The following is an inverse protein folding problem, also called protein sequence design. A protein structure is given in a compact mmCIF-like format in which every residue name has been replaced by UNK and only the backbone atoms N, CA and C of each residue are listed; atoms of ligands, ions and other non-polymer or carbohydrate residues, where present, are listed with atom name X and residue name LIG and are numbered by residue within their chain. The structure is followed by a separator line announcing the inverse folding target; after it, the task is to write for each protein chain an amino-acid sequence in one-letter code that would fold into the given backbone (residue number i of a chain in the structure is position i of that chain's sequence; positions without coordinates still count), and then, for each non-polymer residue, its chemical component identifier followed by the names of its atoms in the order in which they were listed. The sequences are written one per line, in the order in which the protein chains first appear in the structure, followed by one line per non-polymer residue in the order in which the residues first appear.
data_IF_943357773702
#
_entry.id   IF_943357773702
#
_cell.length_a   1.000
_cell.length_b   1.000
_cell.length_c   1.000
_cell.angle_alpha   90.00
_cell.angle_beta   90.00
_cell.angle_gamma   90.00
#
_symmetry.space_group_name_H-M   'P 1'
#
loop_
_entity.id
_entity.type
_entity.pdbx_description
1 polymer ?
#
# COMPACT_ATOMS: atom_id res chain seq x y z
N UNK A 1 -13.54 -13.22 -39.42
CA UNK A 1 -12.83 -12.08 -39.14
C UNK A 1 -12.43 -11.21 -37.70
N UNK A 2 -12.69 -12.18 -36.65
CA UNK A 2 -12.46 -11.72 -35.47
C UNK A 2 -10.44 -12.34 -35.19
N UNK A 3 -10.43 -13.31 -35.46
CA UNK A 3 -9.14 -13.72 -35.10
C UNK A 3 -8.01 -13.16 -35.44
N UNK A 4 -7.59 -12.60 -36.73
CA UNK A 4 -6.81 -11.71 -36.96
C UNK A 4 -6.49 -10.78 -36.07
N UNK A 5 -7.11 -9.70 -35.55
CA UNK A 5 -7.21 -8.58 -34.82
C UNK A 5 -6.79 -8.83 -33.63
N UNK A 6 -7.15 -10.08 -32.94
CA UNK A 6 -6.60 -10.49 -31.94
C UNK A 6 -5.46 -11.40 -32.17
N UNK A 7 -4.96 -12.04 -32.53
CA UNK A 7 -3.37 -12.15 -33.29
C UNK A 7 -2.30 -11.11 -33.20
N UNK A 8 -3.23 -10.08 -34.17
CA UNK A 8 -1.65 -9.21 -34.17
C UNK A 8 -1.72 -8.41 -32.95
N UNK A 9 -3.25 -8.55 -32.31
CA UNK A 9 -2.88 -7.80 -30.90
C UNK A 9 -2.23 -8.11 -29.96
N UNK A 10 -1.95 -9.32 -29.69
CA UNK A 10 -1.27 -10.64 -29.12
C UNK A 10 0.50 -10.64 -29.53
N UNK A 11 0.26 -10.28 -30.77
CA UNK A 11 1.92 -10.32 -31.33
C UNK A 11 2.50 -9.52 -31.29
N UNK A 12 1.73 -8.06 -31.00
CA UNK A 12 2.31 -6.93 -30.43
C UNK A 12 2.79 -6.39 -29.12
N UNK A 13 1.65 -7.37 -28.60
CA UNK A 13 1.57 -6.67 -26.77
C UNK A 13 2.12 -7.73 -25.52
N UNK A 14 3.03 -8.67 -26.42
CA UNK A 14 3.00 -10.58 -25.67
C UNK A 14 4.63 -9.70 -25.27
N UNK A 15 5.46 -9.26 -26.46
CA UNK A 15 6.85 -9.06 -26.07
C UNK A 15 6.76 -7.68 -25.58
N UNK A 16 6.12 -6.35 -25.56
CA UNK A 16 5.99 -5.74 -24.73
C UNK A 16 5.51 -5.90 -23.06
N UNK A 17 4.65 -7.08 -22.96
CA UNK A 17 3.97 -7.30 -21.75
C UNK A 17 5.70 -8.34 -20.61
N UNK A 18 6.19 -8.80 -22.08
CA UNK A 18 7.85 -9.72 -21.26
C UNK A 18 8.63 -8.69 -21.29
N UNK A 19 8.93 -7.44 -21.81
CA UNK A 19 9.65 -6.91 -21.63
C UNK A 19 9.47 -5.44 -20.57
N UNK A 20 7.97 -5.57 -19.91
CA UNK A 20 7.12 -4.50 -18.73
C UNK A 20 7.41 -5.57 -17.99
N UNK A 21 7.13 -7.07 -17.65
CA UNK A 21 7.71 -7.86 -16.84
C UNK A 21 8.55 -8.59 -16.12
N UNK A 22 9.59 -8.54 -16.89
CA UNK A 22 10.64 -8.86 -16.54
C UNK A 22 11.53 -7.41 -16.18
N UNK A 23 11.19 -5.89 -15.73
CA UNK A 23 11.44 -5.32 -15.41
C UNK A 23 11.54 -5.50 -13.66
N UNK A 24 12.83 -5.42 -13.24
CA UNK A 24 13.04 -5.57 -11.91
C UNK A 24 11.93 -4.25 -10.85
N UNK A 25 11.92 -3.48 -11.35
CA UNK A 25 11.33 -2.77 -10.37
C UNK A 25 9.77 -2.83 -10.59
N UNK A 26 9.16 -3.18 -11.53
CA UNK A 26 8.07 -3.32 -11.72
C UNK A 26 7.39 -5.05 -11.35
N UNK A 27 8.62 -5.90 -10.93
CA UNK A 27 8.63 -6.94 -10.17
C UNK A 27 8.66 -6.63 -8.55
N UNK A 28 9.40 -6.08 -8.31
CA UNK A 28 9.32 -5.23 -7.09
C UNK A 28 8.00 -4.74 -6.25
N UNK A 29 7.33 -3.65 -7.30
CA UNK A 29 6.11 -3.04 -7.07
C UNK A 29 5.11 -4.64 -7.00
N UNK A 30 5.24 -4.83 -7.82
CA UNK A 30 4.35 -6.52 -7.53
C UNK A 30 4.11 -6.89 -6.26
N UNK A 31 5.65 -7.67 -5.97
CA UNK A 31 6.03 -8.26 -4.97
C UNK A 31 5.58 -7.32 -3.65
N UNK A 32 6.00 -6.15 -3.54
CA UNK A 32 5.35 -5.46 -2.70
C UNK A 32 4.10 -5.39 -2.23
N UNK A 33 3.36 -5.58 -3.65
CA UNK A 33 1.44 -5.61 -3.55
C UNK A 33 1.08 -7.06 -2.88
N UNK A 34 1.81 -7.75 -3.23
CA UNK A 34 1.62 -9.04 -2.83
C UNK A 34 1.91 -9.20 -0.89
N UNK A 35 2.48 -8.77 -0.65
CA UNK A 35 3.08 -8.61 0.53
C UNK A 35 2.13 -8.32 1.54
N UNK A 36 1.73 -6.70 0.99
CA UNK A 36 0.50 -6.12 1.41
C UNK A 36 -0.94 -6.86 1.67
N UNK A 37 -1.05 -7.76 0.50
CA UNK A 37 -1.84 -8.07 0.29
C UNK A 37 -3.28 -8.88 1.64
N UNK A 38 -2.41 -10.00 2.21
CA UNK A 38 -3.38 -10.06 3.77
C UNK A 38 -3.85 -8.94 4.70
N UNK A 39 -2.72 -8.02 4.57
CA UNK A 39 -3.70 -6.73 5.49
C UNK A 39 -4.91 -5.92 4.46
N UNK A 40 -4.80 -5.82 3.64
CA UNK A 40 -6.24 -5.41 2.95
C UNK A 40 -7.26 -6.00 2.91
N UNK A 41 -7.03 -7.53 2.49
CA UNK A 41 -7.97 -8.16 2.97
C UNK A 41 -9.10 -8.07 4.46
N UNK A 42 -7.82 -8.28 5.28
CA UNK A 42 -8.12 -8.05 6.68
C UNK A 42 -9.07 -6.70 7.24
N UNK A 43 -8.32 -5.75 6.67
CA UNK A 43 -9.08 -4.56 7.07
C UNK A 43 -10.22 -4.40 5.96
N UNK A 44 -10.29 -5.02 5.18
CA UNK A 44 -12.00 -4.79 4.27
C UNK A 44 -12.65 -5.93 4.60
N UNK A 45 -12.46 -6.78 5.55
CA UNK A 45 -13.19 -7.57 5.91
C UNK A 45 -14.07 -6.79 7.58
N UNK A 46 -13.13 -6.55 8.34
CA UNK A 46 -13.31 -5.51 9.14
C UNK A 46 -14.12 -4.22 9.28
N UNK A 47 -13.74 -3.91 7.55
CA UNK A 47 -15.19 -2.50 7.28
C UNK A 47 -16.08 -2.98 6.97
N UNK A 48 -16.00 -4.33 6.52
CA UNK A 48 -17.57 -5.05 5.90
C UNK A 48 -18.61 -5.34 7.18
N UNK A 49 -17.45 -5.97 8.26
CA UNK A 49 -18.19 -6.06 9.05
C UNK A 49 -18.91 -5.06 10.16
N UNK A 50 -18.22 -3.83 10.15
CA UNK A 50 -18.00 -2.54 10.83
C UNK A 50 -19.46 -1.88 10.35
N UNK A 51 -19.73 -1.74 8.81
CA UNK A 51 -20.58 -1.26 7.73
C UNK A 51 -21.88 -2.11 7.79
N UNK A 52 -22.04 -3.33 7.59
CA UNK A 52 -23.17 -4.14 7.64
C UNK A 52 -23.54 -4.85 8.57
N UNK A 53 -23.18 -5.18 9.64
CA UNK A 53 -23.09 -6.07 11.06
C UNK A 53 -23.67 -4.66 12.32
N UNK A 54 -22.54 -4.18 12.41
CA UNK A 54 -22.40 -3.07 13.74
C UNK A 54 -22.61 -1.33 12.71
N UNK A 55 -23.10 -1.51 11.86
CA UNK A 55 -23.72 0.36 11.02
C UNK A 55 -24.97 0.55 11.40
N UNK A 56 -25.10 2.06 11.84
CA UNK A 56 -26.18 2.63 11.98
C UNK A 56 -27.63 1.89 11.81
N UNK A 57 -27.65 1.61 10.35
CA UNK A 57 -28.54 1.18 9.82
C UNK A 57 -28.24 -1.06 9.14
N UNK A 58 -27.05 -1.30 10.21
CA UNK A 58 -26.70 -2.73 10.15
C UNK A 58 -27.94 -3.66 10.84
N UNK A 59 -27.44 -4.58 11.07
CA UNK A 59 -28.76 -5.96 11.72
C UNK A 59 -28.77 -5.86 12.70
N UNK A 60 -27.54 -5.30 13.55
CA UNK A 60 -27.79 -5.43 14.94
C UNK A 60 -28.46 -4.42 15.50
N UNK A 61 -28.79 -3.04 14.59
CA UNK A 61 -29.48 -2.32 15.07
C UNK A 61 -31.15 -2.62 14.55
N UNK A 62 -31.04 -3.48 13.19
CA UNK A 62 -32.51 -3.67 13.27
C UNK A 62 -33.45 -4.83 13.65
N UNK A 63 -32.43 -5.57 14.46
CA UNK A 63 -32.96 -6.89 15.04
C UNK A 63 -32.68 -6.32 17.27
N UNK A 64 -32.14 -5.53 17.47
CA UNK A 64 -31.78 -5.20 18.81
C UNK A 64 -32.03 -4.24 19.55
N UNK A 65 -32.16 -2.82 18.58
CA UNK A 65 -32.79 -1.60 18.94
C UNK A 65 -31.84 -0.98 19.41
N UNK A 66 -30.65 -1.22 19.71
CA UNK A 66 -29.23 -1.10 20.43
C UNK A 66 -27.94 -0.94 19.79
N UNK A 67 -27.91 0.01 19.27
CA UNK A 67 -26.13 0.36 17.98
C UNK A 67 -25.30 -0.32 19.46
N UNK A 68 -24.07 -1.18 18.88
CA UNK A 68 -23.18 -1.44 19.67
C UNK A 68 -21.85 -0.61 19.43
N UNK A 69 -21.86 0.69 19.79
CA UNK A 69 -21.47 1.76 19.29
C UNK A 69 -19.72 1.58 19.56
N UNK A 70 -19.53 0.81 20.87
CA UNK A 70 -17.91 0.39 21.19
C UNK A 70 -17.99 0.00 20.12
N UNK A 71 -18.24 -1.10 19.94
CA UNK A 71 -17.36 -2.14 19.22
C UNK A 71 -17.67 -1.72 17.72
N UNK A 72 -18.40 -0.78 17.13
CA UNK A 72 -18.59 -0.21 16.23
C UNK A 72 -17.21 0.84 15.74
N UNK A 73 -16.83 1.48 16.82
CA UNK A 73 -15.98 2.63 16.81
C UNK A 73 -14.38 1.78 16.68
N UNK A 74 -14.36 0.68 17.34
CA UNK A 74 -12.92 0.06 17.27
C UNK A 74 -13.02 -0.38 15.83
N UNK A 75 -13.80 -1.03 15.54
CA UNK A 75 -13.75 -1.88 14.08
C UNK A 75 -13.53 -0.68 13.23
N UNK A 76 -13.99 0.53 13.15
CA UNK A 76 -13.60 1.95 12.28
C UNK A 76 -12.08 2.06 13.20
N UNK A 77 -11.70 1.94 13.64
CA UNK A 77 -10.24 2.41 14.23
C UNK A 77 -9.24 1.43 13.29
N UNK A 78 -9.60 0.15 13.57
CA UNK A 78 -9.33 -1.16 12.93
C UNK A 78 -9.07 -0.81 11.34
N UNK A 79 -9.63 -0.56 10.60
CA UNK A 79 -10.02 -0.20 9.92
C UNK A 79 -9.05 0.45 8.76
N UNK A 80 -9.43 2.15 9.38
CA UNK A 80 -9.17 3.28 9.75
C UNK A 80 -7.60 3.15 9.70
N UNK A 81 -6.44 2.51 10.73
CA UNK A 81 -5.54 2.68 10.78
C UNK A 81 -4.78 1.73 10.31
N UNK A 82 -4.90 0.60 9.77
CA UNK A 82 -4.94 -0.40 8.87
C UNK A 82 -4.09 0.52 6.95
N UNK A 83 -5.48 0.98 7.24
CA UNK A 83 -5.70 1.43 5.66
C UNK A 83 -4.73 2.98 5.70
N UNK A 84 -4.43 3.95 6.57
CA UNK A 84 -4.20 4.93 6.53
C UNK A 84 -2.44 4.89 6.80
N UNK A 85 -1.74 3.58 6.99
CA UNK A 85 -0.18 3.10 7.09
C UNK A 85 0.00 2.37 5.51
N UNK A 86 -1.04 2.14 4.58
CA UNK A 86 -0.85 1.53 3.96
C UNK A 86 0.37 1.95 2.39
N UNK A 87 0.60 3.08 2.52
CA UNK A 87 1.40 3.84 1.70
C UNK A 87 3.17 3.49 1.94
N UNK A 88 3.31 3.83 3.41
CA UNK A 88 4.66 3.23 4.31
C UNK A 88 4.67 2.04 4.42
N UNK A 89 3.37 0.66 4.30
CA UNK A 89 3.71 -0.56 4.02
C UNK A 89 4.49 -0.86 2.76
N UNK A 90 3.70 -0.32 2.08
CA UNK A 90 4.37 -0.16 0.16
C UNK A 90 5.43 0.18 0.31
N UNK A 91 5.89 1.25 0.71
CA UNK A 91 7.12 1.78 0.91
C UNK A 91 8.35 0.59 0.73
N UNK A 92 7.78 0.26 2.56
CA UNK A 92 8.78 -1.00 2.91
C UNK A 92 8.91 -2.10 2.06
N UNK A 93 7.58 -2.50 2.15
CA UNK A 93 7.63 -4.11 1.21
C UNK A 93 8.04 -3.88 -0.33
N UNK A 94 8.16 -2.88 -0.64
CA UNK A 94 8.53 -2.55 -2.36
C UNK A 94 9.93 -2.65 -2.53
N UNK A 95 10.48 -1.92 -1.09
CA UNK A 95 12.05 -1.95 -1.04
C UNK A 95 12.76 -2.94 -1.00
N UNK A 96 12.34 -3.90 0.42
CA UNK A 96 12.42 -5.19 0.44
C UNK A 96 12.56 -6.09 -0.33
N UNK A 97 11.80 -6.04 -1.27
CA UNK A 97 11.65 -6.90 -2.93
C UNK A 97 12.31 -6.39 -3.50
N UNK A 98 12.82 -5.13 -3.96
CA UNK A 98 13.97 -4.71 -5.05
C UNK A 98 15.34 -5.06 -4.21
N UNK A 99 15.59 -4.96 -2.80
CA UNK A 99 16.54 -5.05 -2.31
C UNK A 99 16.99 -6.61 -2.42
N UNK A 100 15.88 -7.45 -2.48
CA UNK A 100 16.45 -9.16 -2.77
C UNK A 100 16.81 -9.08 -3.87
N UNK A 101 16.00 -8.38 -5.12
CA UNK A 101 16.36 -8.92 -6.26
C UNK A 101 18.22 -8.32 -6.84
N UNK A 102 18.46 -7.26 -6.03
CA UNK A 102 19.98 -7.00 -6.49
C UNK A 102 20.92 -7.99 -5.30
N UNK A 103 20.38 -8.98 -4.37
CA UNK A 103 20.80 -9.32 -3.43
C UNK A 103 21.81 -8.36 -2.48
N UNK A 104 21.03 -7.09 -1.82
CA UNK A 104 21.47 -6.38 -1.05
C UNK A 104 20.88 -7.26 0.33
N UNK A 105 21.40 -6.04 1.44
CA UNK A 105 20.64 -6.27 3.15
C UNK A 105 19.27 -5.84 2.39
N UNK A 106 18.66 -6.65 2.94
CA UNK A 106 16.67 -6.54 2.77
C UNK A 106 16.48 -5.17 3.78
N UNK A 107 16.93 -5.24 4.87
CA UNK A 107 16.68 -4.42 6.46
C UNK A 107 16.90 -3.49 5.91
N UNK A 108 18.43 -3.15 5.46
CA UNK A 108 19.18 -2.24 5.66
C UNK A 108 18.20 -1.18 4.25
N UNK A 109 17.70 -1.32 3.05
CA UNK A 109 16.96 -1.08 2.23
C UNK A 109 15.87 -0.75 2.26
N UNK A 110 15.00 -1.59 3.30
CA UNK A 110 13.66 -1.37 3.92
C UNK A 110 13.63 0.13 4.54
N UNK A 111 14.39 0.05 5.27
CA UNK A 111 14.49 1.45 6.54
C UNK A 111 15.11 2.56 5.92
N UNK A 112 16.07 2.46 4.75
CA UNK A 112 16.46 3.67 3.99
C UNK A 112 15.07 4.10 3.49
N UNK A 113 14.23 3.24 2.73
CA UNK A 113 13.32 3.82 1.90
C UNK A 113 12.26 4.49 2.89
N UNK A 114 11.98 3.68 4.26
CA UNK A 114 10.91 4.52 4.80
C UNK A 114 11.48 5.73 5.30
N UNK A 115 12.49 5.91 6.01
CA UNK A 115 13.07 7.24 6.31
C UNK A 115 12.57 8.49 4.43
N UNK A 116 13.51 7.73 3.75
CA UNK A 116 13.54 8.39 2.26
C UNK A 116 11.87 8.94 1.91
N UNK A 117 11.21 8.15 2.41
CA UNK A 117 9.76 8.00 2.42
C UNK A 117 8.66 9.16 2.81
N UNK A 118 9.02 9.28 4.57
CA UNK A 118 8.77 10.45 5.44
C UNK A 118 9.46 11.54 5.34
N UNK A 119 10.91 11.35 4.82
CA UNK A 119 11.57 12.72 4.21
C UNK A 119 10.71 13.43 3.16
N UNK A 120 9.89 12.71 1.89
CA UNK A 120 9.12 13.55 0.87
C UNK A 120 8.12 14.20 1.48
N UNK A 121 7.43 12.70 2.21
CA UNK A 121 6.30 13.48 3.06
C UNK A 121 6.46 14.83 3.13
N UNK A 122 5.13 16.02 3.59
CA UNK A 122 5.25 17.19 4.14
C UNK A 122 4.88 16.79 5.41
N UNK A 123 5.24 18.05 5.92
CA UNK A 123 5.44 17.66 7.35
C UNK A 123 4.23 19.17 7.68
N UNK A 124 3.24 18.82 8.54
CA UNK A 124 2.22 20.28 9.17
C UNK A 124 2.75 20.45 10.35
N UNK A 125 2.82 21.79 10.85
CA UNK A 125 2.52 22.49 11.78
C UNK A 125 1.31 23.09 12.42
N UNK A 126 1.49 22.33 13.96
CA UNK A 126 -0.26 22.98 14.84
C UNK A 126 0.69 23.66 16.40
N UNK A 127 -0.19 24.24 16.35
CA UNK A 127 0.35 24.88 17.69
C UNK A 127 -0.07 24.12 18.69
N UNK A 128 -1.41 23.23 18.80
CA UNK A 128 -1.42 22.46 20.14
C UNK A 128 -0.46 21.24 19.87
N UNK A 129 -0.11 21.01 18.66
CA UNK A 129 0.04 19.55 18.39
C UNK A 129 1.82 19.25 18.34
N UNK A 130 2.20 20.48 17.29
CA UNK A 130 3.57 20.62 16.98
C UNK A 130 3.24 20.17 15.27
N UNK A 131 5.01 19.54 15.28
CA UNK A 131 5.27 18.61 13.68
C UNK A 131 4.26 17.27 13.74
N UNK A 132 3.23 17.85 12.76
CA UNK A 132 2.47 16.00 11.98
C UNK A 132 2.87 15.74 11.04
N UNK A 133 2.81 14.64 10.78
CA UNK A 133 1.90 13.59 8.97
C UNK A 133 0.98 13.48 9.31
N UNK A 134 0.35 14.02 7.77
CA UNK A 134 -0.92 13.99 7.70
C UNK A 134 -0.90 12.62 7.27
N UNK A 135 -2.11 11.67 8.17
CA UNK A 135 -2.25 10.18 7.66
C UNK A 135 -2.75 9.96 6.28
N UNK A 136 -3.27 11.18 5.52
CA UNK A 136 -3.58 10.93 3.91
C UNK A 136 -2.34 10.54 3.17
N UNK A 137 -1.38 11.52 3.54
CA UNK A 137 0.00 11.36 2.59
C UNK A 137 0.27 9.92 2.93
N UNK A 138 0.29 9.12 4.02
CA UNK A 138 0.72 7.66 4.45
C UNK A 138 -0.42 6.63 4.26
N UNK A 139 -1.52 7.02 3.58
CA UNK A 139 -2.27 6.06 3.13
C UNK A 139 -2.33 5.79 1.69
N UNK A 140 -3.00 5.29 1.19
CA UNK A 140 -3.52 5.07 -0.64
C UNK A 140 -3.20 6.06 -1.26
N UNK A 141 -3.06 7.61 -0.69
CA UNK A 141 -3.03 8.26 -1.86
C UNK A 141 -1.50 8.82 -1.97
N UNK A 142 -0.77 8.31 -1.11
CA UNK A 142 1.07 8.19 -0.83
C UNK A 142 1.17 7.38 -1.55
N UNK A 143 0.77 6.30 -2.32
CA UNK A 143 1.38 4.84 -3.11
C UNK A 143 2.52 5.05 -4.07
N UNK A 144 2.10 6.02 -4.76
CA UNK A 144 3.11 6.73 -5.87
C UNK A 144 4.38 6.97 -5.03
N UNK A 145 4.19 8.16 -4.61
CA UNK A 145 5.17 8.64 -3.91
C UNK A 145 5.97 7.68 -2.99
N UNK A 146 5.20 6.67 -2.37
CA UNK A 146 5.90 5.62 -1.65
C UNK A 146 7.08 4.35 -2.82
N UNK A 147 6.25 4.16 -3.84
CA UNK A 147 6.90 3.41 -4.85
C UNK A 147 8.38 4.35 -5.45
N UNK A 148 7.96 5.61 -5.51
CA UNK A 148 9.51 6.35 -6.58
C UNK A 148 10.46 6.65 -5.08
N UNK A 149 9.98 6.77 -3.70
CA UNK A 149 10.94 6.75 -2.65
C UNK A 149 11.73 5.38 -2.18
N UNK A 150 11.07 4.03 -2.61
CA UNK A 150 11.41 2.76 -2.41
C UNK A 150 12.65 2.93 -3.51
N UNK A 151 11.97 2.70 -4.79
CA UNK A 151 12.84 2.51 -5.88
C UNK A 151 14.40 3.35 -5.50
N UNK A 152 14.35 5.23 -5.54
CA UNK A 152 15.30 6.04 -5.32
C UNK A 152 16.26 5.38 -4.37
N UNK A 153 15.92 5.09 -2.89
CA UNK A 153 16.29 4.76 -1.71
C UNK A 153 17.23 3.19 -1.89
N UNK A 154 16.66 2.33 -2.77
CA UNK A 154 17.20 1.46 -2.77
C UNK A 154 18.43 1.18 -4.23
N UNK A 155 18.23 2.31 -5.38
CA UNK A 155 18.66 2.31 -5.95
C UNK A 155 20.32 3.34 -5.68
N UNK A 156 20.29 4.72 -4.93
CA UNK A 156 20.90 4.89 -3.95
C UNK A 156 22.16 4.12 -3.07
N UNK A 157 21.07 3.13 -2.47
CA UNK A 157 22.03 2.48 -1.50
C UNK A 157 22.88 1.37 -2.11
N UNK A 158 22.22 0.71 -3.30
CA UNK A 158 22.59 0.30 -4.29
C UNK A 158 24.53 0.96 -4.72
N UNK A 159 24.12 2.02 -4.88
CA UNK A 159 24.93 2.82 -5.79
C UNK A 159 26.30 3.87 -4.43
N UNK A 160 25.93 2.97 -3.24
CA UNK A 160 27.10 3.68 -1.86
C UNK A 160 27.45 2.10 -1.85
N UNK A 161 27.08 1.10 -2.09
CA UNK A 161 27.80 -0.34 -1.68
C UNK A 161 27.95 -1.22 -2.75
#
# INVERSE_FOLDING_TARGET
MKSGFIDNLSEKIMPLAAKIGGNRWLGAIRDGYIAVMPLVITASLFTLINSVILGPNGLTNMLFGNPFTEAQQLGGFISSASMSVLGLLLAFTTSKALSKQYGLDTSIGATTAVVCYLCLTPFGTSDEIGEYVSTGYLSSTGMFTAFIAAILAVELYRFLV
#
